data_IF_035270930427
#
_entry.id   IF_035270930427
#
_cell.length_a   1.000
_cell.length_b   1.000
_cell.length_c   1.000
_cell.angle_alpha   90.00
_cell.angle_beta   90.00
_cell.angle_gamma   90.00
#
_symmetry.space_group_name_H-M   'P 1'
#
loop_
_entity.id
_entity.type
_entity.pdbx_description
1 polymer ?
#
# COMPACT_ATOMS: atom_id res chain seq x y z
N UNK A 1 -21.60 -15.60 -26.35
CA UNK A 1 -20.52 -16.11 -26.19
C UNK A 1 -19.23 -15.59 -26.15
N UNK A 2 -19.27 -14.61 -26.98
CA UNK A 2 -17.23 -13.81 -27.34
C UNK A 2 -17.48 -12.93 -26.66
N UNK A 3 -18.64 -12.15 -26.23
CA UNK A 3 -18.69 -10.65 -25.35
C UNK A 3 -18.63 -10.84 -24.11
N UNK A 4 -19.23 -12.06 -23.81
CA UNK A 4 -18.85 -12.38 -22.24
C UNK A 4 -17.18 -13.03 -21.96
N UNK A 5 -17.02 -13.89 -22.71
CA UNK A 5 -15.44 -14.48 -22.65
C UNK A 5 -14.60 -13.25 -22.22
N UNK A 6 -14.88 -12.32 -23.51
CA UNK A 6 -13.67 -11.01 -24.14
C UNK A 6 -13.69 -9.88 -22.35
N UNK A 7 -15.19 -10.31 -21.73
CA UNK A 7 -15.86 -9.37 -20.16
C UNK A 7 -14.75 -9.73 -19.11
N UNK A 8 -14.84 -11.30 -18.91
CA UNK A 8 -14.35 -12.01 -18.46
C UNK A 8 -13.16 -11.89 -18.40
N UNK A 9 -12.18 -11.90 -19.44
CA UNK A 9 -10.87 -11.41 -19.88
C UNK A 9 -10.18 -10.01 -19.41
N UNK A 10 -11.09 -9.29 -19.67
CA UNK A 10 -10.89 -7.73 -19.29
C UNK A 10 -11.12 -7.28 -17.23
N UNK A 11 -12.19 -7.94 -17.21
CA UNK A 11 -12.20 -7.88 -15.54
C UNK A 11 -10.61 -8.61 -15.04
N UNK A 12 -10.12 -10.09 -15.55
CA UNK A 12 -9.21 -10.92 -14.71
C UNK A 12 -8.10 -10.05 -14.92
N UNK A 13 -7.77 -9.36 -16.04
CA UNK A 13 -6.80 -8.45 -16.41
C UNK A 13 -6.16 -7.25 -15.39
N UNK A 14 -7.61 -6.63 -15.20
CA UNK A 14 -7.69 -5.41 -14.65
C UNK A 14 -7.24 -5.39 -13.38
N UNK A 15 -8.00 -7.07 -12.84
CA UNK A 15 -7.52 -7.60 -11.16
C UNK A 15 -6.08 -7.48 -11.29
N UNK A 16 -5.58 -8.32 -12.06
CA UNK A 16 -4.01 -9.24 -12.03
C UNK A 16 -3.25 -7.46 -12.29
N UNK A 17 -3.19 -6.46 -13.13
CA UNK A 17 -2.48 -5.23 -13.28
C UNK A 17 -2.73 -4.56 -12.21
N UNK A 18 -4.02 -4.18 -11.52
CA UNK A 18 -4.61 -3.54 -10.57
C UNK A 18 -3.50 -4.21 -9.19
N UNK A 19 -3.84 -5.50 -8.87
CA UNK A 19 -2.90 -6.12 -7.79
C UNK A 19 -1.36 -5.89 -7.73
N UNK A 20 -0.76 -6.33 -9.69
CA UNK A 20 0.43 -5.76 -9.56
C UNK A 20 1.21 -4.34 -9.34
N UNK A 21 0.63 -3.84 -9.66
CA UNK A 21 1.27 -2.25 -9.61
C UNK A 21 0.71 -2.17 -7.92
N UNK A 22 -0.35 -2.57 -6.93
CA UNK A 22 -0.28 -2.29 -5.38
C UNK A 22 1.01 -3.02 -4.85
N UNK A 23 1.04 -3.88 -5.40
CA UNK A 23 2.30 -4.62 -4.90
C UNK A 23 3.37 -4.11 -5.24
N UNK A 24 3.74 -3.52 -6.59
CA UNK A 24 5.10 -2.83 -6.72
C UNK A 24 5.45 -1.18 -6.05
N UNK A 25 3.72 -0.37 -5.90
CA UNK A 25 3.94 0.83 -5.53
C UNK A 25 3.95 0.62 -3.50
N UNK A 26 3.69 -0.85 -3.19
CA UNK A 26 3.78 -1.68 -1.49
C UNK A 26 5.42 -1.36 -1.40
N UNK A 27 6.37 -2.31 -2.36
CA UNK A 27 7.57 -2.02 -2.26
C UNK A 27 8.07 -1.01 -2.64
N UNK A 28 7.89 0.05 -3.59
CA UNK A 28 8.74 0.87 -3.77
C UNK A 28 8.34 2.31 -2.26
N UNK A 29 7.23 2.30 -1.78
CA UNK A 29 7.33 3.35 -0.68
C UNK A 29 8.12 2.47 0.43
N UNK A 30 8.02 1.20 0.79
CA UNK A 30 9.27 0.36 1.81
C UNK A 30 10.22 0.96 1.64
N UNK A 31 11.26 0.46 0.08
CA UNK A 31 12.65 0.93 0.08
C UNK A 31 12.66 2.71 0.22
N UNK A 32 11.70 3.17 -0.35
CA UNK A 32 11.91 4.86 -0.10
C UNK A 32 12.06 5.56 1.31
N UNK A 33 11.53 4.94 1.98
CA UNK A 33 11.30 5.46 3.53
C UNK A 33 12.68 4.76 3.95
N UNK A 34 12.85 3.30 3.58
CA UNK A 34 14.38 2.72 4.00
C UNK A 34 15.34 3.83 3.95
N UNK A 35 15.56 3.82 2.57
CA UNK A 35 16.64 4.66 2.13
C UNK A 35 16.69 6.12 2.61
N UNK A 36 15.36 7.10 2.85
CA UNK A 36 15.43 8.27 3.83
C UNK A 36 16.05 8.24 4.95
N UNK A 37 15.70 7.20 6.04
CA UNK A 37 16.01 6.74 7.38
C UNK A 37 17.66 6.58 7.52
N UNK A 38 18.01 6.14 6.20
CA UNK A 38 19.45 5.79 6.29
C UNK A 38 20.31 7.18 5.64
N UNK A 39 19.68 8.12 4.87
CA UNK A 39 20.14 8.99 4.62
C UNK A 39 20.53 10.35 5.26
N UNK A 40 19.47 9.98 6.94
CA UNK A 40 19.63 10.96 8.35
C UNK A 40 20.76 10.14 9.52
N UNK A 41 20.62 8.66 9.39
CA UNK A 41 20.85 7.95 10.57
C UNK A 41 22.37 7.18 10.24
N UNK A 42 22.74 7.16 9.19
CA UNK A 42 23.58 6.18 9.07
C UNK A 42 23.28 4.71 8.31
N UNK A 43 24.02 3.56 8.45
CA UNK A 43 23.64 2.85 7.46
C UNK A 43 22.90 1.94 8.41
N UNK A 44 21.71 1.02 7.78
CA UNK A 44 20.24 0.69 7.47
C UNK A 44 20.12 -0.56 9.07
N UNK A 45 20.87 -1.51 8.72
CA UNK A 45 21.64 -2.45 9.41
C UNK A 45 21.72 -2.20 10.51
N UNK A 46 21.87 -1.13 11.05
CA UNK A 46 21.67 -0.59 12.64
C UNK A 46 20.52 -0.67 13.10
N UNK A 47 20.29 -1.45 14.86
CA UNK A 47 18.78 -1.36 15.57
C UNK A 47 18.39 -0.14 15.24
N UNK A 48 19.18 0.41 15.94
CA UNK A 48 18.15 1.84 15.85
C UNK A 48 17.85 2.18 13.99
N UNK A 49 18.22 2.40 13.60
CA UNK A 49 17.75 2.60 12.06
C UNK A 49 16.39 1.62 11.79
N UNK A 50 16.21 0.47 12.27
CA UNK A 50 14.94 -0.41 11.92
C UNK A 50 13.74 0.16 12.95
N UNK A 51 14.03 0.18 14.00
CA UNK A 51 13.14 0.87 15.02
C UNK A 51 12.61 1.99 14.54
N UNK A 52 13.54 3.26 14.23
CA UNK A 52 12.61 4.04 13.60
C UNK A 52 11.88 4.01 12.50
N UNK A 53 12.44 3.09 11.12
CA UNK A 53 11.74 2.41 10.27
C UNK A 53 10.15 2.43 10.96
N UNK A 54 9.85 1.26 11.74
CA UNK A 54 9.08 0.58 12.03
C UNK A 54 7.87 1.32 12.67
N UNK A 55 8.56 2.28 13.35
CA UNK A 55 7.61 3.59 14.17
C UNK A 55 6.53 4.13 13.01
N UNK A 56 7.84 5.29 12.03
CA UNK A 56 7.29 5.87 11.04
C UNK A 56 6.62 5.49 9.96
N UNK A 57 7.11 3.57 9.78
CA UNK A 57 5.96 2.94 8.96
C UNK A 57 4.40 2.70 9.32
N UNK A 58 4.36 2.03 10.97
CA UNK A 58 2.85 1.86 11.61
C UNK A 58 2.40 3.48 11.74
N UNK A 59 2.76 4.68 12.17
CA UNK A 59 2.17 5.79 12.51
C UNK A 59 1.48 6.19 10.99
N UNK A 60 2.27 5.86 10.17
CA UNK A 60 1.87 6.31 7.99
C UNK A 60 0.84 5.27 8.06
N UNK A 61 0.66 4.17 8.58
CA UNK A 61 -0.11 2.92 8.35
C UNK A 61 -1.94 3.56 9.28
N UNK A 62 -1.20 4.12 10.24
CA UNK A 62 -2.44 4.33 11.06
C UNK A 62 -3.23 5.13 10.43
N UNK A 63 -2.63 5.95 9.63
CA UNK A 63 -3.26 7.29 9.50
C UNK A 63 -3.90 7.21 7.89
N UNK A 64 -3.03 6.66 7.35
CA UNK A 64 -3.66 6.15 6.16
C UNK A 64 -4.98 5.47 6.24
N UNK A 65 -4.98 4.47 7.07
CA UNK A 65 -6.20 3.32 6.96
C UNK A 65 -7.48 4.17 8.02
N UNK A 66 -6.67 4.95 9.00
CA UNK A 66 -8.26 5.99 9.64
C UNK A 66 -8.86 7.23 8.15
N UNK A 67 -7.82 7.59 6.98
CA UNK A 67 -8.14 8.17 6.06
C UNK A 67 -9.04 7.86 5.26
N UNK A 68 -8.61 6.20 5.00
CA UNK A 68 -9.42 5.44 4.01
C UNK A 68 -10.63 5.52 4.88
N UNK A 69 -10.64 4.86 5.72
CA UNK A 69 -11.99 4.18 6.63
C UNK A 69 -12.96 5.58 6.86
N UNK A 70 -12.71 6.98 6.83
CA UNK A 70 -13.32 7.89 6.82
C UNK A 70 -13.80 8.19 5.29
N UNK A 71 -13.17 8.27 4.25
CA UNK A 71 -13.60 8.42 3.21
C UNK A 71 -14.57 6.75 2.60
N UNK A 72 -14.53 5.78 2.88
CA UNK A 72 -15.44 5.20 3.00
C UNK A 72 -16.73 5.77 3.52
N UNK A 73 -16.46 5.70 4.35
CA UNK A 73 -17.67 5.88 5.37
C UNK A 73 -18.57 7.38 4.64
N UNK A 74 -18.07 8.29 4.34
CA UNK A 74 -18.91 9.34 3.27
C UNK A 74 -19.23 8.80 2.45
N UNK A 75 -18.64 7.87 1.39
CA UNK A 75 -18.65 7.09 0.57
C UNK A 75 -20.31 6.26 0.34
N UNK A 76 -21.08 5.92 1.41
CA UNK A 76 -21.78 5.08 1.75
C UNK A 76 -21.66 3.51 1.75
N UNK A 77 -20.62 3.10 1.78
CA UNK A 77 -19.38 1.85 1.37
C UNK A 77 -19.85 1.38 3.18
N UNK A 78 -20.49 0.69 3.71
CA UNK A 78 -21.01 -0.37 4.91
C UNK A 78 -19.77 -0.95 4.67
N UNK A 79 -19.70 -0.46 5.99
CA UNK A 79 -17.96 -1.74 6.69
C UNK A 79 -19.01 -2.72 7.35
N UNK A 80 -19.55 -3.73 6.60
CA UNK A 80 -19.83 -4.90 7.22
C UNK A 80 -18.46 -5.56 7.51
N UNK A 81 -18.23 -5.33 8.85
CA UNK A 81 -16.98 -6.22 9.44
C UNK A 81 -15.67 -5.73 9.59
#
# INVERSE_FOLDING_TARGET
MANEVTKMIMETVLALITTAFAFVAGEAWNSAIQKLIESFVGTGDAIPSLLIYAVIVTIIAVIVTVLIARIAGKMGVETDE
#
